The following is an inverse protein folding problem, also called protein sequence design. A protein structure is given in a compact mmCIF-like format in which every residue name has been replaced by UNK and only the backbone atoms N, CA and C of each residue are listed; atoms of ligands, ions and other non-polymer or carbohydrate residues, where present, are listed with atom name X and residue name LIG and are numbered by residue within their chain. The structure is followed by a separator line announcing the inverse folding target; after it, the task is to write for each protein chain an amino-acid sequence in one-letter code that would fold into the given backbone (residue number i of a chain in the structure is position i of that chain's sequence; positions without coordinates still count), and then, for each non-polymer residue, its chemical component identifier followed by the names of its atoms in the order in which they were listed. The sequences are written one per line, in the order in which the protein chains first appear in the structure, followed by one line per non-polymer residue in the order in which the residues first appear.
data_IF_264392250388
#
_entry.id   IF_264392250388
#
_cell.length_a   1.000
_cell.length_b   1.000
_cell.length_c   1.000
_cell.angle_alpha   90.00
_cell.angle_beta   90.00
_cell.angle_gamma   90.00
#
_symmetry.space_group_name_H-M   'P 1'
#
loop_
_entity.id
_entity.type
_entity.pdbx_description
1 polymer ?
#
# COMPACT_ATOMS: atom_id res chain seq x y z
N UNK A 1 -43.47 -4.01 -13.35
CA UNK A 1 -43.26 -3.66 -12.01
C UNK A 1 -42.23 -4.12 -10.96
N UNK A 2 -41.35 -3.17 -11.13
CA UNK A 2 -39.76 -2.70 -10.56
C UNK A 2 -40.06 -3.24 -9.45
N UNK A 3 -38.90 -4.08 -9.02
CA UNK A 3 -39.12 -5.06 -7.36
C UNK A 3 -38.35 -3.93 -6.74
N UNK A 4 -38.11 -2.94 -5.91
CA UNK A 4 -37.05 -2.00 -5.11
C UNK A 4 -36.80 -2.80 -4.01
N UNK A 5 -35.50 -3.02 -4.37
CA UNK A 5 -34.57 -3.86 -3.43
C UNK A 5 -34.68 -2.90 -2.24
N UNK A 6 -35.12 -3.33 -0.66
CA UNK A 6 -34.92 -2.32 0.59
C UNK A 6 -33.55 -2.70 0.76
N UNK A 7 -33.23 -1.59 1.02
CA UNK A 7 -32.22 -0.90 1.81
C UNK A 7 -32.60 -1.40 3.24
N UNK A 8 -31.69 -2.51 3.24
CA UNK A 8 -31.31 -2.58 4.87
C UNK A 8 -30.57 -1.59 5.42
N UNK A 9 -31.46 -0.85 5.95
CA UNK A 9 -31.36 -0.10 6.56
C UNK A 9 -30.85 -0.87 7.88
N UNK A 10 -29.33 -1.13 8.44
CA UNK A 10 -28.83 -1.92 9.16
C UNK A 10 -28.15 -0.96 10.32
N UNK A 11 -28.98 -0.97 11.27
CA UNK A 11 -28.54 -0.04 13.04
C UNK A 11 -26.62 -0.14 12.76
N UNK A 12 -26.41 1.06 12.75
CA UNK A 12 -24.43 0.69 12.87
C UNK A 12 -24.52 0.21 14.35
N UNK A 13 -24.07 -1.32 14.27
CA UNK A 13 -23.53 -1.77 15.28
C UNK A 13 -22.18 -0.87 15.41
N UNK A 14 -22.24 -1.06 17.01
CA UNK A 14 -20.86 -0.12 17.31
C UNK A 14 -19.63 -0.55 17.07
N UNK A 15 -19.02 0.60 15.81
CA UNK A 15 -17.99 -0.42 15.23
C UNK A 15 -16.85 -0.34 16.43
N UNK A 16 -16.57 -1.88 16.43
CA UNK A 16 -15.49 -2.61 16.78
C UNK A 16 -14.22 -1.79 16.55
N UNK A 17 -13.34 -1.03 17.67
CA UNK A 17 -12.27 -0.45 16.94
C UNK A 17 -11.89 -1.78 16.04
N UNK A 18 -11.05 -1.39 14.83
CA UNK A 18 -10.56 -1.44 13.94
C UNK A 18 -9.12 -1.91 14.11
N UNK A 19 -8.96 -3.19 14.34
CA UNK A 19 -7.23 -3.76 14.53
C UNK A 19 -6.53 -3.06 13.37
N UNK A 20 -5.07 -2.29 13.78
CA UNK A 20 -4.46 -1.93 12.81
C UNK A 20 -4.16 -2.96 12.10
N UNK A 21 -4.00 -4.38 12.14
CA UNK A 21 -3.41 -5.32 11.15
C UNK A 21 -4.50 -5.38 10.03
N UNK A 22 -6.05 -5.04 10.22
CA UNK A 22 -6.77 -4.85 9.63
C UNK A 22 -6.81 -3.81 8.55
N UNK A 23 -6.41 -2.91 8.53
CA UNK A 23 -6.19 -1.34 7.47
C UNK A 23 -4.84 -1.68 6.78
N UNK A 24 -5.18 -1.93 5.72
CA UNK A 24 -4.55 -1.47 4.63
C UNK A 24 -3.60 -0.46 4.05
N UNK A 25 -2.67 -0.70 4.70
CA UNK A 25 -1.31 0.69 4.11
C UNK A 25 -0.51 0.34 2.66
N UNK A 26 -0.34 1.80 2.01
CA UNK A 26 0.36 1.78 0.81
C UNK A 26 0.82 3.22 0.81
N UNK A 27 2.29 2.38 0.94
CA UNK A 27 3.58 3.74 1.04
C UNK A 27 4.50 3.51 -0.49
N UNK A 28 4.65 4.81 -0.70
CA UNK A 28 4.97 4.44 -2.40
C UNK A 28 6.35 5.01 -2.15
N UNK A 29 7.58 4.63 -2.39
CA UNK A 29 9.25 4.53 -2.20
C UNK A 29 9.60 5.04 -3.15
N UNK A 30 8.96 4.91 -4.58
CA UNK A 30 9.29 5.37 -5.92
C UNK A 30 8.41 5.53 -6.93
N UNK A 31 8.41 5.95 -8.13
CA UNK A 31 6.77 6.45 -8.78
C UNK A 31 5.61 6.94 -8.43
N UNK A 32 5.86 7.61 -6.74
CA UNK A 32 4.70 8.44 -6.47
C UNK A 32 4.49 9.73 -7.03
N UNK A 33 3.75 10.23 -7.82
CA UNK A 33 3.61 11.47 -8.14
C UNK A 33 4.95 11.36 -9.65
N UNK A 34 5.40 10.88 -9.93
CA UNK A 34 6.75 10.96 -10.70
C UNK A 34 7.05 9.53 -11.34
N UNK A 35 7.62 9.38 -12.69
CA UNK A 35 8.01 8.32 -13.12
C UNK A 35 9.02 7.94 -13.42
N UNK A 36 9.75 7.07 -12.84
CA UNK A 36 11.10 6.05 -12.81
C UNK A 36 10.71 5.37 -11.24
N UNK A 37 12.13 4.61 -11.15
CA UNK A 37 12.09 3.67 -9.72
C UNK A 37 11.02 3.31 -8.99
N UNK A 38 10.18 2.88 -9.73
CA UNK A 38 8.79 1.89 -9.14
C UNK A 38 9.26 1.10 -8.15
N UNK A 39 8.70 1.44 -7.01
CA UNK A 39 8.82 0.62 -5.91
C UNK A 39 7.69 1.17 -4.72
N UNK A 40 6.90 -0.13 -4.34
CA UNK A 40 5.54 0.16 -3.51
C UNK A 40 5.49 -0.79 -2.28
N UNK A 41 5.36 -0.28 -1.17
CA UNK A 41 5.16 -1.35 0.28
C UNK A 41 3.60 -1.19 0.12
N UNK A 42 3.07 -2.93 0.55
CA UNK A 42 1.82 -3.16 0.75
C UNK A 42 2.08 -3.70 2.19
N UNK A 43 1.00 -3.48 3.28
CA UNK A 43 1.02 -3.76 4.27
C UNK A 43 -0.15 -4.20 4.84
N UNK A 44 -0.80 -5.19 4.72
CA UNK A 44 -1.97 -5.52 5.41
C UNK A 44 -1.98 -7.14 6.19
N UNK A 45 -2.74 -7.35 7.24
CA UNK A 45 -3.07 -8.58 8.05
C UNK A 45 -1.35 -9.23 8.30
N UNK A 46 -0.47 -7.95 8.97
CA UNK A 46 0.83 -8.31 9.22
C UNK A 46 1.81 -9.35 8.30
N UNK A 47 1.25 -8.83 6.81
CA UNK A 47 2.23 -9.33 5.73
C UNK A 47 2.42 -8.00 5.02
N UNK A 48 3.50 -8.03 4.57
CA UNK A 48 4.84 -7.07 3.85
C UNK A 48 4.90 -7.32 2.57
N UNK A 49 4.43 -7.06 1.40
CA UNK A 49 5.03 -6.88 0.06
C UNK A 49 5.49 -5.93 -0.61
N UNK A 50 6.56 -5.90 -1.13
CA UNK A 50 6.86 -4.48 -1.81
C UNK A 50 6.83 -5.22 -3.32
N UNK A 51 6.48 -4.09 -4.31
CA UNK A 51 6.13 -4.46 -5.35
C UNK A 51 7.32 -3.62 -6.40
N UNK A 52 7.71 -4.57 -7.11
CA UNK A 52 9.00 -3.80 -8.16
C UNK A 52 10.35 -2.80 -6.83
N UNK A 53 11.25 -2.77 -7.55
CA UNK A 53 12.45 -2.77 -7.39
C UNK A 53 13.55 -1.45 -8.40
N UNK A 54 12.78 -0.62 -9.28
CA UNK A 54 13.22 -0.21 -10.36
C UNK A 54 14.01 0.91 -9.93
N UNK A 55 14.91 1.49 -11.11
CA UNK A 55 15.65 2.53 -11.14
C UNK A 55 15.34 3.80 -12.05
N UNK A 56 15.36 4.54 -11.70
CA UNK A 56 15.37 6.44 -12.02
C UNK A 56 15.93 7.03 -13.07
N UNK A 57 15.58 6.26 -14.65
CA UNK A 57 15.99 6.80 -15.60
C UNK A 57 16.74 8.26 -16.03
N UNK A 58 16.36 9.18 -14.95
CA UNK A 58 17.03 10.63 -15.17
C UNK A 58 17.78 10.84 -13.81
N UNK A 59 18.62 9.85 -13.40
CA UNK A 59 19.08 10.01 -12.34
C UNK A 59 20.57 8.66 -12.41
N UNK A 60 21.50 9.06 -12.04
CA UNK A 60 22.35 8.04 -11.79
C UNK A 60 23.16 7.56 -10.24
N UNK A 61 23.27 6.62 -10.07
CA UNK A 61 23.63 6.16 -9.43
C UNK A 61 22.88 5.52 -7.85
N UNK A 62 22.99 5.92 -6.55
CA UNK A 62 22.09 5.88 -5.50
C UNK A 62 20.83 6.89 -5.65
N UNK A 63 21.20 8.30 -6.42
CA UNK A 63 19.96 9.10 -6.59
C UNK A 63 18.98 8.26 -7.20
N UNK A 64 19.26 7.35 -8.13
CA UNK A 64 18.31 6.76 -8.83
C UNK A 64 17.81 5.43 -8.38
N UNK A 65 17.57 5.29 -7.24
CA UNK A 65 16.87 4.08 -6.28
C UNK A 65 15.73 5.11 -5.58
N UNK A 66 15.03 3.71 -5.06
CA UNK A 66 13.77 4.08 -4.39
C UNK A 66 14.55 4.55 -2.97
N UNK A 67 13.52 5.03 -2.11
CA UNK A 67 13.94 5.79 -0.72
C UNK A 67 13.59 4.42 0.00
N UNK A 68 14.47 3.73 -0.10
CA UNK A 68 14.70 2.57 0.79
C UNK A 68 15.30 2.31 2.31
N UNK A 69 15.60 3.71 2.33
CA UNK A 69 16.18 4.04 3.96
C UNK A 69 15.00 4.05 4.46
N UNK A 70 13.69 4.97 4.14
CA UNK A 70 12.19 5.52 4.83
C UNK A 70 11.52 4.32 5.22
N UNK A 71 11.77 3.07 4.41
CA UNK A 71 11.39 1.82 5.45
C UNK A 71 12.46 0.58 6.10
N UNK A 72 11.93 0.05 6.84
CA UNK A 72 12.24 -1.48 7.34
C UNK A 72 12.30 -2.51 5.82
N UNK A 73 13.43 -2.41 5.26
CA UNK A 73 13.29 -3.32 4.70
C UNK A 73 13.50 -5.08 5.21
N UNK A 74 13.88 -5.09 5.77
CA UNK A 74 14.14 -7.01 6.62
C UNK A 74 12.34 -7.14 7.28
N UNK A 75 11.50 -6.48 7.30
CA UNK A 75 10.37 -6.57 7.54
C UNK A 75 9.15 -6.99 5.96
N UNK A 76 9.80 -6.94 4.82
CA UNK A 76 9.33 -7.05 3.16
C UNK A 76 9.68 -9.22 3.42
N UNK A 77 8.48 -9.80 2.87
CA UNK A 77 7.77 -11.39 2.81
C UNK A 77 8.00 -11.34 1.75
N UNK A 78 8.25 -10.64 0.75
CA UNK A 78 8.34 -11.21 -0.77
C UNK A 78 8.23 -9.49 -1.48
N UNK A 79 8.99 -9.54 -2.51
CA UNK A 79 8.92 -8.75 -3.76
C UNK A 79 8.15 -9.59 -5.36
#
# INVERSE_FOLDING_TARGET
MATKRKLDTATPEPEEPIDPSDELMFLCLGGGNEVGRSCHIIQYKGKTVMLDAGAHPAYDGLASLPFYDEFDLSTVDIL
#
